data_IF_620803273594
#
_entry.id   IF_620803273594
#
_cell.length_a   1.000
_cell.length_b   1.000
_cell.length_c   1.000
_cell.angle_alpha   90.00
_cell.angle_beta   90.00
_cell.angle_gamma   90.00
#
_symmetry.space_group_name_H-M   'P 1'
#
loop_
_entity.id
_entity.type
_entity.pdbx_description
1 polymer ?
#
# COMPACT_ATOMS: atom_id res chain seq x y z
N UNK A 1 4.21 6.49 15.15
CA UNK A 1 4.70 6.04 13.95
C UNK A 1 5.96 5.00 13.96
N UNK A 2 5.51 3.79 13.29
CA UNK A 2 6.43 2.72 13.35
C UNK A 2 7.25 3.13 12.21
N UNK A 3 7.62 3.83 11.55
CA UNK A 3 8.77 4.30 10.62
C UNK A 3 8.46 5.84 9.88
N UNK A 4 9.84 6.67 10.24
CA UNK A 4 9.41 7.90 9.49
C UNK A 4 10.93 7.65 8.15
N UNK A 5 9.92 7.78 7.17
CA UNK A 5 10.89 8.26 5.82
C UNK A 5 11.28 10.07 5.77
N UNK A 6 12.20 10.35 5.21
CA UNK A 6 12.92 11.73 4.87
C UNK A 6 13.12 12.25 6.36
N UNK A 7 12.58 13.72 6.33
CA UNK A 7 13.18 14.27 7.35
C UNK A 7 12.15 15.41 7.64
N UNK A 8 11.81 15.50 8.73
CA UNK A 8 10.90 16.59 9.05
C UNK A 8 11.64 18.04 8.93
N UNK A 9 11.02 19.29 8.01
CA UNK A 9 11.48 20.28 8.37
C UNK A 9 10.74 21.33 9.39
N UNK A 10 10.69 21.56 10.54
CA UNK A 10 10.09 21.90 11.74
C UNK A 10 9.46 23.56 11.38
N UNK A 11 9.83 24.66 9.87
CA UNK A 11 9.41 25.59 9.43
C UNK A 11 8.93 25.15 8.74
N UNK A 12 8.38 23.74 7.66
CA UNK A 12 7.42 23.84 7.24
C UNK A 12 6.30 23.40 7.49
N UNK A 13 4.74 23.25 6.81
CA UNK A 13 3.39 22.43 7.03
C UNK A 13 3.46 21.93 6.13
N UNK A 14 3.69 20.54 6.40
CA UNK A 14 3.16 19.23 5.59
C UNK A 14 1.44 19.01 5.12
N UNK A 15 1.65 18.68 3.81
CA UNK A 15 0.15 18.31 3.89
C UNK A 15 -0.16 16.69 3.79
N UNK A 16 -0.61 16.35 5.06
CA UNK A 16 -0.91 14.74 5.06
C UNK A 16 -2.21 14.05 3.57
N UNK A 17 -1.49 12.98 3.59
CA UNK A 17 -1.85 12.36 2.83
C UNK A 17 -2.28 10.93 3.26
N UNK A 18 -3.13 10.17 3.80
CA UNK A 18 -3.56 9.34 4.57
C UNK A 18 -3.95 7.68 3.30
N UNK A 19 -3.16 6.82 3.31
CA UNK A 19 -2.82 5.78 2.73
C UNK A 19 -3.43 4.18 3.21
N UNK A 20 -3.85 3.10 2.47
CA UNK A 20 -4.20 2.32 3.35
C UNK A 20 -4.00 0.90 2.52
N UNK A 21 -3.11 -0.03 2.51
CA UNK A 21 -2.48 -1.07 1.90
C UNK A 21 -2.60 -2.45 2.45
N UNK A 22 -3.12 -3.46 1.73
CA UNK A 22 -3.15 -4.53 1.84
C UNK A 22 -1.42 -5.67 1.57
N UNK A 23 -1.47 -6.25 2.68
CA UNK A 23 0.05 -7.52 2.87
C UNK A 23 -0.60 -8.92 2.92
N UNK A 24 -0.23 -9.56 1.54
CA UNK A 24 -1.16 -10.86 1.45
C UNK A 24 0.08 -11.70 1.10
N UNK A 25 1.05 -12.26 2.23
CA UNK A 25 2.39 -13.32 1.75
C UNK A 25 1.51 -15.06 2.10
N UNK A 26 1.51 -15.46 0.90
CA UNK A 26 1.03 -16.65 0.25
C UNK A 26 1.93 -17.85 0.06
N UNK A 27 2.33 -18.78 0.22
CA UNK A 27 3.45 -19.58 -0.33
C UNK A 27 3.90 -18.68 -0.95
N UNK A 28 5.05 -17.94 -0.63
CA UNK A 28 6.58 -17.50 -0.45
C UNK A 28 5.94 -16.29 -1.53
N UNK A 29 5.25 -15.76 -2.10
CA UNK A 29 4.91 -14.98 -2.65
C UNK A 29 4.02 -14.03 -2.08
N UNK A 30 3.97 -12.30 -3.01
CA UNK A 30 3.28 -11.43 -2.20
C UNK A 30 2.36 -11.03 -3.23
N UNK A 31 1.36 -10.86 -2.57
CA UNK A 31 0.26 -10.39 -3.73
C UNK A 31 0.32 -8.82 -3.78
N UNK A 32 0.32 -8.54 -5.58
CA UNK A 32 0.79 -7.25 -6.12
C UNK A 32 0.04 -6.64 -7.06
N UNK A 33 -0.12 -5.32 -7.50
CA UNK A 33 -0.58 -4.74 -8.70
C UNK A 33 0.50 -4.37 -9.18
N UNK A 34 0.40 -4.75 -10.44
CA UNK A 34 1.45 -4.38 -11.52
C UNK A 34 1.06 -3.29 -12.19
N UNK A 35 1.38 -1.94 -12.81
CA UNK A 35 0.77 -0.66 -13.35
C UNK A 35 1.92 -0.31 -13.63
N UNK A 36 1.87 0.78 -15.02
CA UNK A 36 2.55 1.91 -15.65
C UNK A 36 4.17 2.30 -14.66
N UNK A 37 3.90 2.25 -13.55
CA UNK A 37 4.92 3.01 -12.44
C UNK A 37 5.80 1.98 -11.80
N UNK A 38 5.44 0.38 -11.96
CA UNK A 38 5.90 -0.82 -11.28
C UNK A 38 4.79 -1.65 -10.00
N UNK A 39 5.74 -2.08 -9.70
CA UNK A 39 5.01 -3.25 -8.70
C UNK A 39 4.42 -2.33 -7.69
N UNK A 40 2.99 -2.71 -7.51
CA UNK A 40 2.50 -1.73 -5.62
C UNK A 40 1.86 -3.00 -5.03
N UNK A 41 1.84 -2.74 -3.78
CA UNK A 41 0.89 -3.31 -2.87
C UNK A 41 -0.34 -2.95 -3.27
N UNK A 42 -1.58 -4.02 -3.11
CA UNK A 42 -2.79 -3.76 -3.07
C UNK A 42 -3.70 -2.37 -2.26
N UNK A 43 -4.10 -1.03 -2.72
CA UNK A 43 -4.72 -0.19 -1.82
C UNK A 43 -4.49 0.90 -2.63
N UNK A 44 -4.50 2.33 -1.66
CA UNK A 44 -4.68 3.39 -1.97
C UNK A 44 -4.86 4.59 -1.40
N UNK A 45 -5.07 5.86 -1.64
CA UNK A 45 -5.75 6.85 -0.95
C UNK A 45 -7.03 6.78 0.08
N UNK A 46 -6.76 7.41 0.91
CA UNK A 46 -8.26 7.06 2.02
C UNK A 46 -8.96 8.02 1.27
N UNK A 47 -10.28 7.89 1.13
CA UNK A 47 -11.05 9.06 0.95
C UNK A 47 -11.80 9.80 2.28
N UNK A 48 -12.81 10.47 2.04
CA UNK A 48 -13.04 11.19 2.98
C UNK A 48 -14.39 10.59 3.65
N UNK A 49 -14.28 10.68 4.90
CA UNK A 49 -15.18 9.63 5.84
C UNK A 49 -15.03 8.02 5.49
N UNK A 50 -13.91 7.73 4.75
CA UNK A 50 -13.75 6.15 4.67
C UNK A 50 -13.15 5.59 5.72
N UNK A 51 -13.36 4.28 6.10
CA UNK A 51 -12.14 3.68 6.96
C UNK A 51 -10.81 3.33 6.45
N UNK A 52 -10.23 2.97 6.80
CA UNK A 52 -8.90 1.93 6.22
C UNK A 52 -8.96 0.78 5.35
N UNK A 53 -9.85 0.24 6.43
CA UNK A 53 -10.19 -0.97 5.94
C UNK A 53 -11.37 -1.06 4.83
N UNK A 54 -12.17 -0.03 4.62
CA UNK A 54 -12.89 0.10 3.71
C UNK A 54 -12.24 0.79 2.59
N UNK A 55 -11.40 1.31 2.51
CA UNK A 55 -10.02 1.58 1.50
C UNK A 55 -9.68 0.76 1.03
N UNK A 56 -8.96 -0.35 1.93
CA UNK A 56 -8.76 -1.59 0.97
C UNK A 56 -9.77 -2.22 0.44
N UNK A 57 -10.78 -2.26 0.78
CA UNK A 57 -11.34 -3.16 -0.19
C UNK A 57 -11.85 -2.61 -1.26
N UNK A 58 -12.27 -1.25 -1.08
CA UNK A 58 -12.43 -0.41 -2.67
C UNK A 58 -11.21 -0.19 -3.57
N UNK A 59 -10.07 -0.46 -3.12
CA UNK A 59 -9.24 -0.44 -3.63
C UNK A 59 -8.30 -1.83 -4.13
N UNK A 60 -8.82 -2.45 -3.70
CA UNK A 60 -8.73 -4.15 -3.90
C UNK A 60 -9.50 -4.07 -5.26
N UNK A 61 -10.62 -4.30 -5.08
CA UNK A 61 -12.02 -4.78 -6.25
C UNK A 61 -11.19 -3.37 -7.26
N UNK A 62 -11.26 -2.03 -7.27
CA UNK A 62 -10.42 -1.51 -8.41
C UNK A 62 -9.73 -1.95 -9.10
N UNK A 63 -8.30 -2.21 -8.44
CA UNK A 63 -7.31 -2.77 -8.99
C UNK A 63 -7.13 -4.41 -9.43
N UNK A 64 -7.53 -4.61 -8.67
CA UNK A 64 -7.89 -6.66 -8.97
C UNK A 64 -9.31 -7.10 -9.49
N UNK A 65 -10.22 -6.35 -9.12
CA UNK A 65 -11.65 -6.96 -9.41
C UNK A 65 -11.74 -8.37 -7.76
N UNK A 66 -10.87 -8.27 -6.95
CA UNK A 66 -10.73 -9.59 -6.30
C UNK A 66 -11.68 -8.72 -4.44
N UNK A 67 -12.30 -9.27 -3.74
CA UNK A 67 -12.85 -9.40 -2.51
C UNK A 67 -11.35 -9.68 -1.60
N UNK A 68 -11.30 -8.84 -0.56
CA UNK A 68 -10.37 -9.47 0.47
C UNK A 68 -11.25 -9.45 1.84
N UNK A 69 -10.28 -10.18 2.62
CA UNK A 69 -10.40 -10.14 4.33
C UNK A 69 -9.04 -9.74 4.90
N UNK A 70 -9.67 -8.89 5.20
CA UNK A 70 -8.89 -7.77 6.06
C UNK A 70 -8.58 -8.38 7.93
N UNK A 71 -7.03 -8.65 7.73
CA UNK A 71 -6.70 -8.93 9.48
C UNK A 71 -6.63 -7.81 10.15
N UNK A 72 -5.47 -7.83 11.22
CA UNK A 72 -4.94 -7.07 12.03
C UNK A 72 -3.74 -5.65 11.47
N UNK A 73 -4.20 -4.62 11.92
CA UNK A 73 -3.45 -4.10 11.44
C UNK A 73 -1.48 -4.17 12.13
N UNK A 74 -1.20 -3.82 11.41
CA UNK A 74 0.66 -4.23 11.02
C UNK A 74 1.38 -3.38 11.41
N UNK A 75 1.46 -2.26 10.91
CA UNK A 75 2.75 -0.98 10.77
C UNK A 75 2.09 0.45 10.17
N UNK A 76 2.91 0.97 10.41
CA UNK A 76 2.30 2.59 9.71
C UNK A 76 3.92 3.34 9.52
N UNK A 77 3.83 4.10 8.42
CA UNK A 77 5.13 4.77 8.37
C UNK A 77 4.72 6.02 7.68
N UNK A 78 4.97 6.91 8.21
CA UNK A 78 5.26 8.48 7.61
C UNK A 78 6.07 8.72 6.39
N UNK A 79 6.03 9.89 5.10
CA UNK A 79 7.12 10.12 4.42
C UNK A 79 6.86 11.74 4.27
N UNK A 80 8.18 11.96 4.66
CA UNK A 80 8.77 13.92 4.61
C UNK A 80 9.05 14.15 3.08
N UNK A 81 8.51 14.70 2.34
CA UNK A 81 8.89 15.13 0.80
C UNK A 81 8.53 16.18 0.46
N UNK A 82 9.05 16.66 -0.49
CA UNK A 82 8.18 17.56 -1.63
C UNK A 82 7.91 16.87 -2.87
N UNK A 83 6.33 17.83 -3.44
CA UNK A 83 5.85 17.15 -4.02
C UNK A 83 5.95 18.20 -5.20
N UNK A 84 6.05 18.39 -6.21
CA UNK A 84 6.46 18.79 -7.00
C UNK A 84 5.54 20.25 -7.43
N UNK A 85 4.24 19.85 -6.90
CA UNK A 85 2.89 21.06 -7.54
C UNK A 85 2.78 21.11 -6.16
N UNK A 86 2.50 20.40 -5.03
CA UNK A 86 1.82 20.78 -3.34
C UNK A 86 2.56 21.00 -2.49
N UNK A 87 3.99 20.87 -2.55
CA UNK A 87 4.68 21.58 -1.94
C UNK A 87 5.16 20.56 -0.38
N UNK A 88 5.55 20.66 0.51
CA UNK A 88 5.51 20.18 1.77
C UNK A 88 4.50 19.02 1.86
N UNK A 89 4.65 17.76 1.98
CA UNK A 89 4.06 16.25 1.46
C UNK A 89 4.55 15.32 2.52
N UNK A 90 3.36 14.56 3.10
CA UNK A 90 3.76 13.85 3.89
C UNK A 90 2.64 12.83 3.95
N UNK A 91 2.88 11.75 2.76
CA UNK A 91 2.14 10.96 2.16
C UNK A 91 2.06 9.58 3.78
N UNK A 92 1.06 9.34 4.40
CA UNK A 92 1.35 8.28 5.30
C UNK A 92 0.67 7.03 4.91
N UNK A 93 1.23 6.04 5.70
CA UNK A 93 1.04 4.95 5.05
C UNK A 93 0.28 3.80 6.07
N UNK A 94 -0.57 3.19 6.12
CA UNK A 94 -1.26 2.00 6.94
C UNK A 94 -0.91 0.79 6.69
N UNK A 95 -0.05 -0.40 6.53
CA UNK A 95 -0.32 -1.65 5.89
C UNK A 95 -1.17 -2.71 7.02
N UNK A 96 -1.77 -3.63 6.08
CA UNK A 96 -2.70 -4.37 7.41
C UNK A 96 -2.25 -5.74 6.72
N UNK A 97 -1.97 -6.66 7.46
CA UNK A 97 -2.42 -8.20 6.84
C UNK A 97 -3.74 -8.84 6.80
N UNK A 98 -3.54 -9.17 5.54
CA UNK A 98 -4.93 -10.36 4.72
C UNK A 98 -4.83 -10.77 4.17
N UNK A 99 -6.12 -11.92 3.31
CA UNK A 99 -6.29 -12.47 2.18
C UNK A 99 -6.78 -11.90 1.30
N UNK A 100 -6.35 -11.76 -0.23
CA UNK A 100 -6.77 -12.09 -1.05
C UNK A 100 -7.78 -12.68 -1.78
N UNK A 101 -9.22 -12.46 -2.06
CA UNK A 101 -9.87 -13.55 -2.11
C UNK A 101 -10.56 -13.93 -3.82
N UNK A 102 -11.58 -14.02 -4.23
CA UNK A 102 -12.30 -14.35 -5.38
C UNK A 102 -11.92 -12.88 -6.21
N UNK A 103 -11.90 -13.62 -7.35
CA UNK A 103 -12.29 -12.81 -8.58
C UNK A 103 -14.19 -12.27 -8.94
N UNK A 104 -14.47 -11.44 -8.42
CA UNK A 104 -16.01 -11.14 -8.43
C UNK A 104 -16.27 -10.16 -9.76
N UNK A 105 -15.59 -9.46 -10.43
CA UNK A 105 -15.75 -8.57 -11.56
C UNK A 105 -14.07 -8.35 -12.17
N UNK A 106 -14.16 -7.49 -13.22
CA UNK A 106 -13.11 -7.34 -14.32
C UNK A 106 -12.32 -5.94 -13.30
N UNK A 107 -11.61 -5.75 -13.24
CA UNK A 107 -10.77 -4.43 -12.35
C UNK A 107 -11.32 -3.40 -13.21
N UNK A 108 -11.31 -1.87 -12.80
CA UNK A 108 -11.78 -1.11 -12.98
C UNK A 108 -10.74 0.28 -13.48
N UNK A 109 -9.73 -0.57 -13.18
CA UNK A 109 -7.89 0.45 -13.36
C UNK A 109 -7.90 -0.52 -14.79
N UNK A 110 -7.76 0.27 -15.57
CA UNK A 110 -7.62 -0.84 -17.05
C UNK A 110 -5.53 -0.99 -17.14
N UNK A 111 -5.06 -0.23 -16.52
CA UNK A 111 -3.68 -0.22 -16.48
C UNK A 111 -2.87 -1.21 -15.13
N UNK A 112 -3.81 -1.99 -14.70
CA UNK A 112 -3.64 -2.47 -13.21
C UNK A 112 -4.03 -4.40 -13.67
N UNK A 113 -3.35 -4.80 -13.24
CA UNK A 113 -2.57 -6.17 -13.19
C UNK A 113 -2.19 -6.86 -11.80
N UNK A 114 -3.13 -7.77 -11.61
CA UNK A 114 -3.16 -8.50 -10.05
C UNK A 114 -2.14 -9.29 -10.66
N UNK A 115 -1.19 -9.64 -9.52
CA UNK A 115 -0.22 -11.14 -9.89
C UNK A 115 0.67 -11.42 -8.57
N UNK A 116 0.61 -12.61 -8.12
CA UNK A 116 1.60 -12.73 -7.16
C UNK A 116 3.29 -12.80 -7.68
N UNK A 117 3.75 -11.97 -6.54
CA UNK A 117 5.39 -11.63 -6.47
C UNK A 117 6.19 -12.33 -6.06
N UNK A 118 6.80 -13.07 -6.14
CA UNK A 118 8.08 -14.17 -5.40
C UNK A 118 8.82 -12.99 -4.75
N UNK A 119 9.12 -13.45 -3.23
CA UNK A 119 9.26 -12.98 -2.20
C UNK A 119 11.12 -12.82 -2.44
N UNK A 120 11.54 -13.29 -3.35
CA UNK A 120 13.13 -12.69 -4.02
C UNK A 120 13.08 -11.75 -4.82
N UNK A 121 11.91 -11.46 -5.54
CA UNK A 121 11.91 -10.46 -5.95
C UNK A 121 10.95 -8.75 -5.65
N UNK A 122 11.43 -8.86 -4.85
CA UNK A 122 11.00 -7.72 -3.17
C UNK A 122 10.94 -6.62 -3.68
N UNK A 123 12.41 -6.15 -4.08
CA UNK A 123 13.04 -5.54 -4.52
C UNK A 123 12.56 -4.80 -5.75
N UNK A 124 11.52 -5.11 -6.73
CA UNK A 124 11.05 -4.39 -7.71
C UNK A 124 9.92 -4.16 -7.22
N UNK A 125 9.65 -3.74 -6.04
CA UNK A 125 8.05 -2.76 -5.66
C UNK A 125 8.65 -1.55 -5.75
N UNK A 126 7.94 -0.82 -6.09
CA UNK A 126 7.97 0.64 -6.98
C UNK A 126 8.21 1.98 -5.65
N UNK A 127 7.62 1.35 -4.34
CA UNK A 127 7.70 2.07 -3.42
C UNK A 127 8.33 1.51 -2.38
N UNK A 128 9.64 2.36 -1.99
CA UNK A 128 10.53 2.05 -1.16
C UNK A 128 9.74 1.74 0.92
N UNK A 129 9.05 2.31 0.97
CA UNK A 129 8.13 2.47 1.94
C UNK A 129 7.24 0.96 1.83
N UNK A 130 6.83 0.43 1.23
CA UNK A 130 6.22 -0.95 0.61
C UNK A 130 7.20 -2.15 1.14
N UNK A 131 8.51 -2.18 0.75
CA UNK A 131 9.68 -2.82 0.96
C UNK A 131 10.02 -3.49 2.41
N UNK A 132 9.83 -1.96 3.17
CA UNK A 132 9.93 -1.93 4.23
C UNK A 132 8.60 -2.67 4.80
N UNK A 133 7.49 -2.26 4.70
CA UNK A 133 6.33 -2.70 5.44
C UNK A 133 6.42 -4.42 5.04
N UNK A 134 6.68 -5.04 4.24
CA UNK A 134 6.56 -6.70 3.72
C UNK A 134 7.66 -7.19 4.46
N UNK A 135 9.29 -6.74 4.71
CA UNK A 135 10.01 -7.10 5.49
C UNK A 135 9.49 -7.12 6.90
N UNK A 136 8.86 -5.76 7.33
CA UNK A 136 8.36 -5.69 8.72
C UNK A 136 7.44 -6.98 8.84
N UNK A 137 6.31 -7.41 8.43
CA UNK A 137 5.67 -8.31 7.65
C UNK A 137 6.33 -9.46 8.59
N UNK A 138 7.43 -10.08 7.25
CA UNK A 138 8.27 -11.19 7.67
C UNK A 138 9.19 -11.19 8.49
N UNK A 139 8.97 -10.13 9.68
CA UNK A 139 10.42 -10.89 10.85
C UNK A 139 8.59 -10.50 11.81
N UNK A 140 7.52 -10.69 11.98
CA UNK A 140 6.68 -10.81 12.48
C UNK A 140 6.32 -12.07 12.65
N UNK A 141 6.51 -12.97 11.72
CA UNK A 141 6.09 -14.78 11.38
C UNK A 141 7.01 -15.18 12.03
#
# INVERSE_FOLDING_TARGET
MDKTFGIRDPRLTYRDRPGAYLIDITDGRLACVHMHLGYLLPGGGIEAGESREDCIRRECLEETGRTVTIGAPLCAADTYCMHHRLGPFNPIQYYYRGAIGSKVQEPTEPDHTFLWLPLAELSKLYVPQQIWAVRYALEQE
#
